data_IF_419585334652
#
_entry.id   IF_419585334652
#
_cell.length_a   1.000
_cell.length_b   1.000
_cell.length_c   1.000
_cell.angle_alpha   90.00
_cell.angle_beta   90.00
_cell.angle_gamma   90.00
#
_symmetry.space_group_name_H-M   'P 1'
#
loop_
_entity.id
_entity.type
_entity.pdbx_description
1 polymer ?
#
# COMPACT_ATOMS: atom_id res chain seq x y z
N UNK A 1 14.63 -16.61 20.96
CA UNK A 1 15.58 -15.82 19.46
C UNK A 1 16.94 -16.14 19.18
N UNK A 2 17.26 -16.93 18.60
CA UNK A 2 18.65 -17.63 18.34
C UNK A 2 19.37 -16.71 17.15
N UNK A 3 20.33 -16.18 17.69
CA UNK A 3 21.52 -14.85 17.13
C UNK A 3 21.83 -15.18 15.89
N UNK A 4 21.52 -14.08 14.93
CA UNK A 4 21.90 -14.67 13.23
C UNK A 4 23.00 -15.23 12.96
N UNK A 5 22.78 -16.16 12.80
CA UNK A 5 24.04 -17.31 11.77
C UNK A 5 25.12 -16.00 11.21
N UNK A 6 24.32 -15.35 10.62
CA UNK A 6 25.42 -14.51 9.56
C UNK A 6 26.35 -13.60 10.59
N UNK A 7 25.85 -12.90 11.94
CA UNK A 7 26.46 -12.47 12.56
C UNK A 7 27.84 -13.13 13.88
N UNK A 8 27.52 -14.80 13.48
CA UNK A 8 28.21 -15.74 14.24
C UNK A 8 29.58 -15.65 13.23
N UNK A 9 28.86 -15.71 12.27
CA UNK A 9 30.07 -15.77 10.40
C UNK A 9 31.36 -14.58 10.36
N UNK A 10 30.53 -13.33 10.72
CA UNK A 10 31.10 -12.36 10.64
C UNK A 10 32.14 -12.33 11.56
N UNK A 11 31.87 -12.14 12.80
CA UNK A 11 32.86 -12.62 14.26
C UNK A 11 34.01 -13.78 13.89
N UNK A 12 33.56 -14.83 13.07
CA UNK A 12 34.80 -15.82 13.14
C UNK A 12 35.80 -15.62 12.07
N UNK A 13 35.13 -14.67 10.74
CA UNK A 13 36.11 -13.84 9.69
C UNK A 13 37.04 -13.24 10.53
N UNK A 14 36.92 -11.43 11.34
CA UNK A 14 37.34 -11.17 12.22
C UNK A 14 38.46 -11.61 12.93
N UNK A 15 38.09 -12.81 13.91
CA UNK A 15 38.81 -14.47 14.52
C UNK A 15 40.38 -14.41 13.90
N UNK A 16 39.15 -15.09 12.73
CA UNK A 16 40.38 -15.47 11.72
C UNK A 16 41.71 -14.78 10.73
N UNK A 17 41.11 -13.20 11.01
CA UNK A 17 41.88 -12.32 10.70
C UNK A 17 42.86 -11.78 11.22
N UNK A 18 42.15 -11.17 12.40
CA UNK A 18 43.22 -11.06 14.16
C UNK A 18 44.47 -12.58 14.12
N UNK A 19 43.81 -13.90 14.25
CA UNK A 19 45.22 -14.84 13.91
C UNK A 19 46.03 -14.94 13.05
N UNK A 20 45.82 -14.14 11.73
CA UNK A 20 46.54 -14.33 10.61
C UNK A 20 47.56 -12.88 10.89
N UNK A 21 47.15 -12.17 10.84
CA UNK A 21 47.61 -10.70 11.49
C UNK A 21 49.21 -10.80 12.68
N UNK A 22 48.63 -11.65 13.99
CA UNK A 22 49.52 -11.96 14.70
C UNK A 22 50.68 -13.47 14.30
N UNK A 23 50.08 -14.10 13.45
CA UNK A 23 51.04 -15.16 12.75
C UNK A 23 51.97 -14.17 11.81
N UNK A 24 51.47 -12.94 11.21
CA UNK A 24 52.26 -12.48 9.94
C UNK A 24 53.40 -11.42 10.71
N UNK A 25 53.24 -10.91 11.93
CA UNK A 25 53.69 -9.93 12.81
C UNK A 25 54.81 -10.75 13.31
N UNK A 26 54.87 -12.49 13.79
CA UNK A 26 55.49 -13.57 14.30
C UNK A 26 56.89 -13.47 13.05
N UNK A 27 56.03 -13.80 11.48
CA UNK A 27 57.01 -14.10 10.78
C UNK A 27 58.15 -12.69 10.41
N UNK A 28 58.01 -11.92 10.43
CA UNK A 28 58.67 -10.34 10.21
C UNK A 28 59.21 -10.44 11.97
N UNK A 29 58.66 -9.95 12.40
CA UNK A 29 59.91 -10.55 13.99
C UNK A 29 61.01 -11.19 13.79
N UNK A 30 60.19 -12.27 13.46
CA UNK A 30 61.41 -13.67 13.39
C UNK A 30 62.39 -13.32 11.41
N UNK A 31 61.80 -12.42 11.08
CA UNK A 31 62.64 -12.45 9.60
C UNK A 31 64.18 -11.01 10.22
N UNK A 32 63.29 -10.11 11.30
CA UNK A 32 64.34 -9.00 11.47
C UNK A 32 65.03 -9.56 12.33
N UNK A 33 64.91 -9.87 13.41
CA UNK A 33 66.16 -10.54 14.60
C UNK A 33 67.57 -11.47 13.62
N UNK A 34 68.82 -10.40 13.98
CA UNK A 34 69.70 -11.12 13.73
C UNK A 34 70.24 -12.75 13.83
N UNK A 35 70.62 -13.46 13.18
CA UNK A 35 70.72 -14.92 13.51
C UNK A 35 71.97 -15.22 14.02
N UNK A 36 72.15 -14.45 15.22
CA UNK A 36 73.41 -14.22 16.10
C UNK A 36 72.84 -14.86 17.83
N UNK A 37 71.63 -15.15 17.93
CA UNK A 37 71.26 -16.21 19.06
C UNK A 37 70.77 -17.12 18.09
N UNK A 38 71.20 -18.53 18.79
CA UNK A 38 71.26 -19.42 18.00
C UNK A 38 69.98 -20.14 18.37
N UNK A 39 68.58 -19.83 16.93
CA UNK A 39 67.67 -20.12 16.73
C UNK A 39 67.49 -21.27 17.18
N UNK A 40 66.14 -21.60 17.58
CA UNK A 40 65.94 -23.34 17.10
C UNK A 40 64.72 -23.36 15.96
N UNK A 41 65.64 -23.79 14.93
CA UNK A 41 64.92 -24.20 13.62
C UNK A 41 63.56 -24.63 13.71
N UNK A 42 63.20 -25.71 14.33
CA UNK A 42 61.86 -26.68 14.99
C UNK A 42 61.24 -25.20 15.61
N UNK A 43 61.12 -23.90 16.05
CA UNK A 43 59.99 -23.14 16.27
C UNK A 43 59.67 -22.50 15.14
N UNK A 44 60.95 -22.09 14.31
CA UNK A 44 60.55 -20.88 12.92
C UNK A 44 59.60 -22.27 12.16
N UNK A 45 59.56 -23.24 12.36
CA UNK A 45 59.12 -24.29 10.79
C UNK A 45 57.90 -24.50 11.52
N UNK A 46 57.31 -24.36 12.83
CA UNK A 46 56.20 -24.78 13.52
C UNK A 46 55.11 -22.86 12.99
N UNK A 47 55.91 -21.98 13.06
CA UNK A 47 55.23 -20.73 12.82
C UNK A 47 54.77 -20.82 11.38
N UNK A 48 55.81 -21.37 10.29
CA UNK A 48 55.60 -21.14 9.27
C UNK A 48 54.13 -21.95 8.88
N UNK A 49 54.17 -23.23 9.55
CA UNK A 49 53.34 -24.12 9.48
C UNK A 49 51.80 -23.44 9.82
N UNK A 50 51.83 -22.93 10.68
CA UNK A 50 50.94 -22.24 11.76
C UNK A 50 50.46 -21.02 10.61
N UNK A 51 51.16 -20.23 10.23
CA UNK A 51 50.89 -19.60 9.19
C UNK A 51 50.33 -19.67 7.71
N UNK A 52 50.99 -20.73 7.38
CA UNK A 52 50.21 -21.70 5.93
C UNK A 52 48.50 -21.75 6.46
N UNK A 53 48.82 -22.48 7.66
CA UNK A 53 47.27 -22.55 8.22
C UNK A 53 46.15 -21.82 8.31
N UNK A 54 46.66 -20.54 8.85
CA UNK A 54 45.79 -19.49 9.23
C UNK A 54 45.68 -18.66 7.94
N UNK A 55 46.13 -18.39 6.98
CA UNK A 55 45.85 -17.98 5.48
C UNK A 55 44.89 -18.88 4.96
N UNK A 56 45.26 -20.52 5.22
CA UNK A 56 43.93 -21.18 4.37
C UNK A 56 43.13 -21.24 5.06
N UNK A 57 42.09 -21.15 6.69
CA UNK A 57 41.55 -20.36 7.51
C UNK A 57 40.92 -18.87 7.05
N UNK A 58 41.89 -18.06 6.93
CA UNK A 58 40.91 -16.82 6.33
C UNK A 58 40.13 -17.06 5.56
N UNK A 59 40.72 -17.60 4.23
CA UNK A 59 40.55 -17.79 2.57
C UNK A 59 39.64 -18.61 2.88
N UNK A 60 38.85 -19.67 3.64
CA UNK A 60 38.26 -20.38 3.54
C UNK A 60 37.03 -19.78 4.68
N UNK A 61 37.04 -18.83 5.56
CA UNK A 61 35.91 -18.12 6.30
C UNK A 61 35.31 -16.73 5.28
N UNK A 62 36.85 -16.29 4.25
CA UNK A 62 36.16 -15.49 3.75
C UNK A 62 34.96 -15.85 2.92
N UNK A 63 35.53 -16.61 1.72
CA UNK A 63 34.68 -16.89 1.31
C UNK A 63 33.05 -17.95 1.66
N UNK A 64 33.08 -18.20 3.21
CA UNK A 64 31.83 -18.95 3.16
C UNK A 64 30.64 -17.32 3.87
N UNK A 65 31.36 -16.50 4.37
CA UNK A 65 30.96 -15.09 4.81
C UNK A 65 30.43 -14.53 3.35
N UNK A 66 30.96 -14.53 2.50
CA UNK A 66 30.92 -13.86 0.87
C UNK A 66 29.47 -14.45 0.58
N UNK A 67 29.79 -16.13 0.75
CA UNK A 67 28.52 -16.55 0.13
C UNK A 67 27.43 -16.63 0.68
N UNK A 68 27.36 -16.54 1.89
CA UNK A 68 26.13 -16.26 2.96
C UNK A 68 25.57 -14.84 2.61
N UNK A 69 26.84 -13.72 2.34
CA UNK A 69 26.07 -12.38 2.39
C UNK A 69 25.32 -12.41 1.09
N UNK A 70 26.05 -12.71 0.09
CA UNK A 70 25.13 -12.84 -1.43
C UNK A 70 23.88 -13.82 -0.80
N UNK A 71 23.51 -14.82 -0.66
CA UNK A 71 22.47 -15.75 -0.25
C UNK A 71 21.54 -15.09 0.30
N UNK A 72 22.19 -13.98 1.37
CA UNK A 72 21.07 -13.34 2.43
C UNK A 72 20.99 -11.86 1.24
N UNK A 73 21.63 -11.11 0.82
CA UNK A 73 20.77 -10.23 -0.42
C UNK A 73 19.99 -10.77 -1.44
N UNK A 74 19.96 -12.29 -1.56
CA UNK A 74 19.20 -12.59 -2.66
C UNK A 74 17.76 -12.80 -1.98
N UNK A 75 17.70 -13.01 -0.86
CA UNK A 75 16.59 -13.53 -0.24
C UNK A 75 15.97 -12.62 0.55
N UNK A 76 16.60 -11.15 0.88
CA UNK A 76 16.03 -10.03 1.26
C UNK A 76 15.35 -9.37 -0.11
N UNK A 77 15.93 -9.80 -1.04
CA UNK A 77 15.23 -8.78 -2.66
C UNK A 77 14.03 -9.44 -3.16
N UNK A 78 14.05 -10.90 -2.95
CA UNK A 78 12.94 -12.18 -2.86
C UNK A 78 11.91 -11.60 -2.05
N UNK A 79 11.86 -11.98 -0.68
CA UNK A 79 11.36 -11.20 0.45
C UNK A 79 10.42 -10.02 0.35
N UNK A 80 11.52 -8.75 0.34
CA UNK A 80 10.58 -7.55 0.06
C UNK A 80 9.86 -7.12 -0.87
N UNK A 81 10.18 -8.19 -2.06
CA UNK A 81 9.39 -8.39 -3.57
C UNK A 81 7.79 -8.55 -3.38
N UNK A 82 8.28 -10.30 -2.42
CA UNK A 82 6.98 -10.31 -2.01
C UNK A 82 5.94 -9.68 -1.19
N UNK A 83 6.56 -9.22 -0.23
CA UNK A 83 5.62 -7.84 0.83
C UNK A 83 5.22 -7.26 -0.13
N UNK A 84 5.99 -6.17 -0.68
CA UNK A 84 5.62 -4.91 -2.02
C UNK A 84 4.17 -5.89 -2.75
N UNK A 85 4.68 -7.42 -3.41
CA UNK A 85 3.12 -7.55 -4.25
C UNK A 85 2.38 -7.96 -3.02
N UNK A 86 2.28 -8.50 -2.31
CA UNK A 86 1.51 -8.64 -1.46
C UNK A 86 0.67 -7.91 -0.68
N UNK A 87 1.14 -6.70 -0.41
CA UNK A 87 0.05 -5.19 -0.04
C UNK A 87 -0.23 -4.42 -1.13
N UNK A 88 0.32 -4.85 -2.69
CA UNK A 88 -0.62 -4.11 -3.62
C UNK A 88 -1.61 -5.11 -3.90
N UNK A 89 -1.34 -6.24 -3.71
CA UNK A 89 -2.52 -7.35 -4.12
C UNK A 89 -4.21 -7.15 -2.99
N UNK A 90 -3.53 -7.35 -1.89
CA UNK A 90 -4.18 -6.54 -0.95
C UNK A 90 -5.04 -5.40 -1.03
N UNK A 91 -4.36 -4.62 -1.22
CA UNK A 91 -4.77 -3.07 -1.77
C UNK A 91 -5.96 -2.91 -2.85
N UNK A 92 -5.25 -3.30 -3.97
CA UNK A 92 -5.79 -3.58 -5.38
C UNK A 92 -7.55 -4.22 -4.95
N UNK A 93 -7.66 -5.42 -4.19
CA UNK A 93 -8.62 -6.29 -3.52
C UNK A 93 -9.56 -5.09 -2.78
N UNK A 94 -9.24 -4.68 -1.85
CA UNK A 94 -10.21 -3.66 -1.28
C UNK A 94 -10.75 -2.43 -1.75
N UNK A 95 -9.99 -2.06 -2.90
CA UNK A 95 -10.72 -0.85 -3.63
C UNK A 95 -10.88 -1.78 -4.69
N UNK A 96 -11.35 -2.76 -5.52
CA UNK A 96 -12.66 -3.77 -5.89
C UNK A 96 -13.59 -3.94 -5.02
N UNK A 97 -13.67 -4.63 -4.13
CA UNK A 97 -14.64 -4.83 -3.45
C UNK A 97 -14.94 -3.71 -2.88
N UNK A 98 -14.85 -2.55 -2.53
CA UNK A 98 -15.56 -1.10 -1.85
C UNK A 98 -16.01 -0.46 -3.48
N UNK A 99 -15.71 -0.51 -4.11
CA UNK A 99 -15.97 -0.78 -5.86
C UNK A 99 -17.55 -1.39 -6.18
N UNK A 100 -17.33 -2.57 -5.79
CA UNK A 100 -18.43 -3.56 -6.47
C UNK A 100 -19.45 -3.15 -4.97
N UNK A 101 -19.48 -2.76 -3.86
CA UNK A 101 -20.23 -2.71 -2.76
C UNK A 101 -20.74 -1.21 -2.91
N UNK A 102 -20.10 0.02 -3.56
CA UNK A 102 -21.02 1.42 -4.08
C UNK A 102 -21.56 0.94 -5.13
N UNK A 103 -21.21 0.18 -6.01
CA UNK A 103 -21.90 -0.21 -7.18
C UNK A 103 -23.69 0.15 -7.17
N UNK A 104 -24.13 -1.09 -6.11
CA UNK A 104 -25.69 -1.56 -5.41
C UNK A 104 -25.70 0.26 -4.53
N UNK A 105 -25.07 0.70 -4.06
CA UNK A 105 -25.56 1.97 -4.02
C UNK A 105 -25.94 2.56 -4.87
N UNK A 106 -25.04 3.07 -5.85
CA UNK A 106 -25.36 3.91 -6.73
C UNK A 106 -26.17 2.83 -7.74
N UNK A 107 -26.03 2.36 -8.16
CA UNK A 107 -27.41 1.47 -8.99
C UNK A 107 -28.92 2.24 -8.18
N UNK A 108 -28.75 2.10 -7.15
CA UNK A 108 -30.29 2.53 -5.89
C UNK A 108 -30.49 4.04 -5.87
N UNK A 109 -29.09 4.80 -5.67
CA UNK A 109 -29.34 6.30 -6.35
C UNK A 109 -29.92 6.57 -7.49
N UNK A 110 -28.79 5.42 -8.31
CA UNK A 110 -29.61 6.01 -10.12
C UNK A 110 -31.40 5.60 -9.84
N UNK A 111 -31.26 4.84 -10.01
CA UNK A 111 -33.23 4.43 -9.76
C UNK A 111 -33.97 5.32 -8.74
N UNK A 112 -33.30 5.84 -7.42
CA UNK A 112 -33.86 6.67 -6.65
C UNK A 112 -34.47 8.47 -7.48
N UNK A 113 -33.46 8.78 -8.37
CA UNK A 113 -33.58 10.15 -9.42
C UNK A 113 -34.28 9.93 -10.80
N UNK A 114 -35.03 8.69 -11.09
CA UNK A 114 -35.49 8.29 -12.56
C UNK A 114 -36.58 9.36 -12.64
N UNK A 115 -36.74 9.95 -14.48
CA UNK A 115 -37.79 10.24 -14.51
C UNK A 115 -39.60 9.75 -14.06
N UNK A 116 -39.94 10.98 -13.74
CA UNK A 116 -41.62 10.40 -12.94
C UNK A 116 -41.61 10.57 -11.56
N UNK A 117 -40.38 10.20 -11.21
CA UNK A 117 -40.19 10.16 -9.15
C UNK A 117 -40.28 11.64 -8.60
N UNK A 118 -41.29 11.25 -7.58
CA UNK A 118 -41.79 12.17 -6.94
C UNK A 118 -40.80 12.82 -5.69
N UNK A 119 -40.46 13.90 -5.68
CA UNK A 119 -39.17 14.02 -4.69
C UNK A 119 -39.24 15.69 -4.40
N UNK A 120 -38.83 16.07 -3.42
CA UNK A 120 -38.64 17.23 -2.68
C UNK A 120 -37.85 18.12 -2.81
N UNK A 121 -37.43 19.13 -3.42
CA UNK A 121 -36.19 19.69 -3.18
C UNK A 121 -36.06 20.90 -2.70
N UNK A 122 -34.85 20.42 -1.74
CA UNK A 122 -34.29 21.40 -0.44
C UNK A 122 -34.17 23.03 -0.93
N UNK A 123 -34.60 23.58 -0.24
CA UNK A 123 -34.18 25.41 0.08
C UNK A 123 -35.07 26.07 -1.35
N UNK A 124 -36.28 25.58 -2.01
CA UNK A 124 -36.99 26.04 -2.70
C UNK A 124 -38.42 26.46 -1.45
N UNK A 125 -38.08 27.89 -1.81
CA UNK A 125 -39.83 28.03 -1.15
C UNK A 125 -41.12 27.53 -1.57
N UNK A 126 -41.61 27.15 -0.49
CA UNK A 126 -43.07 26.39 -0.53
C UNK A 126 -43.98 27.38 -2.00
N UNK A 127 -44.49 26.73 -2.62
CA UNK A 127 -45.25 27.21 -3.74
C UNK A 127 -46.59 28.11 -3.01
N UNK A 128 -47.14 27.05 -1.85
CA UNK A 128 -48.12 27.92 -0.86
C UNK A 128 -47.81 28.65 0.28
N UNK A 129 -48.01 30.01 0.36
CA UNK A 129 -47.93 30.08 1.82
C UNK A 129 -48.39 30.28 2.70
N UNK A 130 -49.20 29.15 2.83
CA UNK A 130 -49.78 28.63 3.95
C UNK A 130 -49.28 26.81 4.16
N UNK A 131 -48.25 26.68 4.05
CA UNK A 131 -47.50 25.26 3.45
C UNK A 131 -47.12 25.64 4.92
N UNK A 132 -46.70 24.36 6.08
CA UNK A 132 -45.41 24.78 7.25
C UNK A 132 -44.33 24.00 6.47
N UNK A 133 -44.41 23.41 4.94
CA UNK A 133 -43.39 22.95 4.85
C UNK A 133 -42.53 23.43 4.13
N UNK A 134 -40.95 23.15 4.52
CA UNK A 134 -39.90 24.09 4.44
C UNK A 134 -39.35 23.24 2.56
N UNK A 135 -39.50 22.27 2.22
CA UNK A 135 -39.21 21.54 1.03
C UNK A 135 -40.26 21.63 -0.04
N UNK A 136 -40.00 22.21 -1.37
CA UNK A 136 -41.17 22.30 -2.00
C UNK A 136 -41.05 20.56 -2.63
N UNK A 137 -42.40 20.16 -3.36
CA UNK A 137 -42.94 18.93 -3.77
C UNK A 137 -42.64 19.01 -5.56
N UNK A 138 -41.76 17.99 -5.82
CA UNK A 138 -41.34 18.17 -8.07
C UNK A 138 -41.47 16.94 -8.08
N UNK A 139 -41.53 17.23 -9.43
CA UNK A 139 -41.47 15.35 -10.34
C UNK A 139 -39.99 15.54 -10.84
N UNK A 140 -39.32 14.64 -11.06
CA UNK A 140 -38.08 14.44 -12.07
C UNK A 140 -38.35 14.14 -13.54
N UNK A 141 -38.37 15.30 -14.24
CA UNK A 141 -38.29 14.92 -15.38
C UNK A 141 -37.05 14.54 -16.00
N UNK A 142 -35.87 14.74 -15.85
CA UNK A 142 -34.65 13.86 -15.99
C UNK A 142 -33.48 14.39 -15.91
N UNK A 143 -31.87 14.11 -16.35
CA UNK A 143 -30.94 14.38 -16.27
C UNK A 143 -30.79 15.44 -17.30
N UNK A 144 -30.14 16.49 -16.83
CA UNK A 144 -29.08 17.39 -17.68
C UNK A 144 -27.66 17.29 -18.82
N UNK A 145 -27.98 16.82 -19.94
CA UNK A 145 -26.74 16.04 -20.64
C UNK A 145 -25.58 17.13 -20.08
N UNK A 146 -23.95 16.74 -19.69
CA UNK A 146 -23.01 18.18 -19.51
C UNK A 146 -23.05 18.01 -17.95
N UNK A 147 -24.08 18.70 -17.62
CA UNK A 147 -23.82 19.59 -16.61
C UNK A 147 -24.14 18.29 -15.21
N UNK A 148 -24.85 17.33 -15.37
CA UNK A 148 -24.97 16.12 -14.25
C UNK A 148 -26.17 16.86 -13.04
N UNK A 149 -27.15 17.66 -13.60
CA UNK A 149 -28.05 18.09 -12.58
C UNK A 149 -29.70 17.70 -12.86
N UNK A 150 -30.62 17.25 -12.04
CA UNK A 150 -31.64 16.73 -12.34
C UNK A 150 -32.56 17.46 -12.53
N UNK A 151 -33.44 18.31 -13.64
CA UNK A 151 -34.25 18.65 -14.21
C UNK A 151 -35.68 18.41 -13.57
N UNK A 152 -36.14 19.40 -12.45
CA UNK A 152 -37.66 19.23 -11.61
C UNK A 152 -38.92 20.27 -12.23
N UNK A 153 -40.17 19.20 -12.36
CA UNK A 153 -41.36 20.05 -12.71
C UNK A 153 -41.79 20.24 -11.04
N UNK A 154 -42.02 21.66 -11.07
CA UNK A 154 -42.98 21.78 -9.72
C UNK A 154 -44.07 21.82 -9.45
N UNK A 155 -44.77 21.87 -9.00
CA UNK A 155 -46.50 22.31 -9.29
C UNK A 155 -46.91 23.51 -9.79
N UNK A 156 -46.17 24.89 -9.27
CA UNK A 156 -46.19 25.85 -10.39
C UNK A 156 -46.07 26.01 -11.35
N UNK A 157 -45.57 24.73 -12.28
CA UNK A 157 -45.09 24.40 -13.84
C UNK A 157 -43.85 25.25 -13.95
N UNK A 158 -43.47 25.71 -13.07
CA UNK A 158 -41.70 26.07 -13.20
C UNK A 158 -40.72 25.24 -13.23
N UNK A 159 -39.43 24.91 -13.86
CA UNK A 159 -38.62 23.76 -14.08
C UNK A 159 -37.39 24.26 -13.82
N UNK A 160 -36.88 23.48 -12.79
CA UNK A 160 -35.74 24.06 -12.16
C UNK A 160 -34.59 22.97 -12.27
N UNK A 161 -33.22 23.21 -12.69
CA UNK A 161 -32.05 22.21 -12.77
C UNK A 161 -31.23 22.48 -11.37
N UNK A 162 -31.61 21.24 -10.38
CA UNK A 162 -31.08 21.11 -9.19
C UNK A 162 -29.85 20.24 -8.95
N UNK A 163 -29.46 20.42 -8.28
CA UNK A 163 -28.04 18.93 -7.66
C UNK A 163 -29.03 18.25 -7.14
N UNK A 164 -28.30 16.88 -7.78
CA UNK A 164 -29.25 15.83 -6.93
C UNK A 164 -29.04 15.78 -5.42
N UNK A 165 -28.03 16.23 -4.90
CA UNK A 165 -27.77 16.05 -3.75
C UNK A 165 -28.95 17.10 -2.89
N UNK A 166 -29.70 18.07 -3.69
CA UNK A 166 -31.21 18.61 -3.21
C UNK A 166 -32.02 18.04 -3.07
N UNK A 167 -32.16 16.62 -3.56
CA UNK A 167 -32.97 16.21 -3.97
C UNK A 167 -33.21 15.29 -2.70
N UNK A 168 -34.73 14.86 -2.67
CA UNK A 168 -35.28 13.56 -1.10
C UNK A 168 -36.60 12.88 -1.93
N UNK A 169 -36.31 11.69 -1.90
CA UNK A 169 -37.53 10.75 -2.87
C UNK A 169 -38.89 11.25 -1.66
N UNK A 170 -39.72 11.68 -2.16
CA UNK A 170 -41.04 11.22 -1.19
C UNK A 170 -41.43 9.60 -1.37
N UNK A 171 -41.49 8.92 -0.16
CA UNK A 171 -41.81 7.21 -0.23
C UNK A 171 -43.20 6.90 -0.81
N UNK A 172 -43.46 7.27 -1.97
CA UNK A 172 -44.59 6.12 -2.46
C UNK A 172 -45.55 6.74 -2.73
N UNK A 173 -45.82 8.15 -1.82
CA UNK A 173 -47.07 9.65 -2.01
C UNK A 173 -46.29 10.41 -3.05
N UNK A 174 -47.28 10.33 -4.33
CA UNK A 174 -46.96 11.35 -4.99
C UNK A 174 -48.27 12.45 -4.20
N UNK A 175 -47.71 13.34 -4.15
CA UNK A 175 -48.59 14.72 -3.51
C UNK A 175 -50.00 14.81 -4.78
N UNK A 176 -51.27 14.78 -4.00
CA UNK A 176 -52.33 14.95 -4.85
C UNK A 176 -52.19 16.32 -5.77
N UNK A 177 -51.61 17.07 -5.21
CA UNK A 177 -51.35 18.15 -6.17
C UNK A 177 -50.54 18.29 -7.65
N UNK A 178 -49.67 16.92 -7.81
CA UNK A 178 -48.65 16.66 -8.75
C UNK A 178 -49.59 15.63 -9.64
N UNK A 179 -50.57 14.57 -9.17
CA UNK A 179 -51.36 13.72 -9.42
C UNK A 179 -52.05 14.05 -11.02
N UNK A 180 -52.80 15.30 -11.14
CA UNK A 180 -53.92 15.80 -11.78
C UNK A 180 -53.34 16.64 -12.79
N UNK A 181 -51.48 16.51 -13.39
CA UNK A 181 -51.40 16.57 -14.84
C UNK A 181 -51.06 15.64 -15.55
N UNK A 182 -51.71 14.88 -16.53
CA UNK A 182 -52.05 14.18 -17.01
C UNK A 182 -50.57 14.61 -18.36
N UNK A 183 -49.22 13.56 -17.83
CA UNK A 183 -48.14 13.67 -18.72
C UNK A 183 -48.16 12.87 -20.06
N UNK A 184 -49.43 13.26 -20.55
CA UNK A 184 -49.57 12.19 -22.28
C UNK A 184 -48.79 12.93 -23.29
N UNK A 185 -47.76 13.83 -23.20
CA UNK A 185 -46.92 14.07 -24.03
C UNK A 185 -45.43 14.33 -23.61
N UNK A 186 -44.92 13.52 -24.16
CA UNK A 186 -43.80 13.24 -24.16
C UNK A 186 -43.15 12.18 -25.89
#
# INVERSE_FOLDING_TARGET
MTKPKASRRLRSREQARQELAHYEEKEVDAVLLPASAGRPTARLSRNLEKLVQSRADEKSMSQLCDSELRAFGRRRTSHSRAVCHGLLRSYVRLLADWGRQSRAVAAAFDQELQPGTAVRVAGVAPSSPDSDEQDSPAIVEGLEPGTGRCVVSLPSGERLAVRPELLRPLAGEIPWSLASKDFSSV
#
